data_IF_867026127792
#
_entry.id   IF_867026127792
#
_cell.length_a   1.000
_cell.length_b   1.000
_cell.length_c   1.000
_cell.angle_alpha   90.00
_cell.angle_beta   90.00
_cell.angle_gamma   90.00
#
_symmetry.space_group_name_H-M   'P 1'
#
loop_
_entity.id
_entity.type
_entity.pdbx_description
1 polymer ?
#
# COMPACT_ATOMS: atom_id res chain seq x y z
N UNK A 1 53.73 16.15 -4.92
CA UNK A 1 54.05 14.71 -6.01
C UNK A 1 52.59 14.28 -6.17
N UNK A 2 52.20 14.38 -7.96
CA UNK A 2 51.19 13.72 -8.20
C UNK A 2 51.18 12.37 -8.47
N UNK A 3 50.45 11.19 -7.72
CA UNK A 3 50.76 9.95 -8.41
C UNK A 3 49.35 9.74 -9.22
N UNK A 4 49.95 9.31 -10.33
CA UNK A 4 49.47 9.07 -11.74
C UNK A 4 48.74 7.49 -11.51
N UNK A 5 47.41 7.43 -11.00
CA UNK A 5 46.73 5.98 -11.19
C UNK A 5 46.80 5.53 -12.55
N UNK A 6 47.41 5.01 -12.92
CA UNK A 6 47.10 4.14 -14.10
C UNK A 6 46.47 3.24 -14.06
N UNK A 7 45.33 3.12 -14.23
CA UNK A 7 44.25 1.87 -14.30
C UNK A 7 44.79 0.99 -15.52
N UNK A 8 45.16 -0.18 -15.14
CA UNK A 8 45.48 -1.13 -16.73
C UNK A 8 44.25 -1.78 -16.91
N UNK A 9 43.92 -1.41 -18.39
CA UNK A 9 42.57 -2.04 -19.11
C UNK A 9 42.30 -3.21 -18.60
N UNK A 10 43.08 -4.34 -18.07
CA UNK A 10 43.06 -5.62 -17.67
C UNK A 10 42.50 -5.39 -16.04
N UNK A 11 42.22 -4.57 -15.18
CA UNK A 11 41.92 -3.86 -14.05
C UNK A 11 39.81 -3.27 -14.34
N UNK A 12 40.64 -2.44 -14.83
CA UNK A 12 38.89 -1.79 -15.43
C UNK A 12 38.26 -3.41 -16.04
N UNK A 13 38.57 -4.11 -16.87
CA UNK A 13 37.38 -4.78 -17.15
C UNK A 13 37.53 -6.38 -16.03
N UNK A 14 37.79 -6.85 -14.94
CA UNK A 14 37.83 -7.24 -13.53
C UNK A 14 37.21 -6.53 -12.82
N UNK A 15 36.97 -5.16 -12.55
CA UNK A 15 36.22 -4.22 -11.58
C UNK A 15 35.04 -3.50 -12.11
N UNK A 16 34.84 -3.84 -13.40
CA UNK A 16 33.35 -3.29 -13.78
C UNK A 16 32.56 -4.10 -13.11
N UNK A 17 32.33 -5.76 -14.08
CA UNK A 17 31.56 -6.93 -13.35
C UNK A 17 31.37 -7.00 -12.47
N UNK A 18 32.30 -6.92 -11.13
CA UNK A 18 32.44 -6.98 -9.81
C UNK A 18 31.82 -5.47 -9.28
N UNK A 19 31.68 -4.64 -9.53
CA UNK A 19 30.95 -3.51 -9.27
C UNK A 19 29.49 -3.44 -9.75
N UNK A 20 29.10 -4.06 -11.18
CA UNK A 20 27.65 -4.40 -11.33
C UNK A 20 27.69 -5.72 -10.37
N UNK A 21 27.84 -6.49 -9.88
CA UNK A 21 27.48 -7.86 -9.14
C UNK A 21 26.79 -6.95 -7.36
N UNK A 22 27.87 -6.27 -7.24
CA UNK A 22 27.71 -5.38 -5.94
C UNK A 22 26.66 -5.10 -6.18
N UNK A 23 26.50 -4.03 -6.85
CA UNK A 23 25.14 -3.31 -6.82
C UNK A 23 23.80 -4.20 -7.21
N UNK A 24 24.03 -5.05 -8.01
CA UNK A 24 22.62 -6.31 -8.10
C UNK A 24 22.50 -6.96 -6.89
N UNK A 25 23.55 -7.48 -6.17
CA UNK A 25 23.59 -7.69 -4.13
C UNK A 25 22.84 -6.88 -3.76
N UNK A 26 23.32 -5.81 -3.48
CA UNK A 26 22.46 -4.35 -2.72
C UNK A 26 21.29 -4.53 -3.26
N UNK A 27 20.88 -4.43 -4.61
CA UNK A 27 19.71 -4.58 -4.83
C UNK A 27 18.46 -5.10 -4.07
N UNK A 28 19.43 -6.86 -4.61
CA UNK A 28 18.55 -7.68 -4.09
C UNK A 28 18.28 -7.91 -2.82
N UNK A 29 18.50 -7.39 -1.81
CA UNK A 29 18.60 -7.32 -0.74
C UNK A 29 18.02 -5.80 0.20
N UNK A 30 18.07 -4.79 -0.87
CA UNK A 30 17.33 -4.08 -0.30
C UNK A 30 16.01 -3.35 -1.16
N UNK A 31 15.38 -4.41 -1.65
CA UNK A 31 14.52 -4.29 -2.99
C UNK A 31 13.33 -3.25 -2.35
N UNK A 32 12.92 -3.97 -1.04
CA UNK A 32 11.54 -4.15 -0.28
C UNK A 32 11.60 -2.47 0.37
N UNK A 33 12.77 -1.80 0.73
CA UNK A 33 13.00 -1.10 1.58
C UNK A 33 13.09 0.64 0.55
N UNK A 34 13.25 -0.08 -1.08
CA UNK A 34 13.86 0.96 -1.95
C UNK A 34 12.03 0.60 -2.23
N UNK A 35 11.38 -0.17 -2.28
CA UNK A 35 10.25 -0.12 -2.96
C UNK A 35 9.12 0.24 -2.13
N UNK A 36 9.14 0.07 -0.97
CA UNK A 36 7.88 0.04 0.32
C UNK A 36 7.93 1.32 1.06
N UNK A 37 7.50 2.12 0.85
CA UNK A 37 7.85 3.47 2.11
C UNK A 37 6.55 3.82 2.75
N UNK A 38 6.45 2.99 3.72
CA UNK A 38 5.31 2.92 4.58
C UNK A 38 5.35 4.37 5.40
N UNK A 39 4.65 5.00 5.59
CA UNK A 39 4.23 6.64 6.37
C UNK A 39 3.60 5.70 7.54
N UNK A 40 4.26 6.45 9.00
CA UNK A 40 3.75 5.98 10.19
C UNK A 40 2.68 6.41 10.49
N UNK A 41 1.82 5.57 11.22
CA UNK A 41 0.31 6.46 11.37
C UNK A 41 -0.29 6.77 13.00
N UNK A 42 -0.97 7.63 12.78
CA UNK A 42 -1.41 8.34 14.23
C UNK A 42 -3.07 8.32 13.43
N UNK A 43 -3.95 6.82 13.61
CA UNK A 43 -5.35 7.06 12.79
C UNK A 43 -5.57 7.93 13.56
N UNK A 44 -6.43 9.26 13.00
CA UNK A 44 -6.66 9.93 13.18
C UNK A 44 -8.25 9.64 13.95
N UNK A 45 -8.26 9.76 15.08
CA UNK A 45 -9.23 10.03 15.89
C UNK A 45 -10.10 10.89 15.79
N UNK A 46 -9.68 12.20 15.16
CA UNK A 46 -10.29 13.20 14.90
C UNK A 46 -9.45 13.76 13.14
N UNK A 47 -10.73 13.92 12.42
CA UNK A 47 -10.58 14.57 11.18
C UNK A 47 -11.55 14.53 10.29
N UNK A 48 -11.95 15.23 9.10
CA UNK A 48 -13.10 15.79 8.69
C UNK A 48 -13.74 14.54 8.12
N UNK A 49 -13.35 13.38 8.51
CA UNK A 49 -14.19 11.91 8.24
C UNK A 49 -14.48 11.32 9.15
N UNK A 50 -14.36 11.78 10.58
CA UNK A 50 -14.55 10.61 11.60
C UNK A 50 -16.03 10.61 12.00
N UNK A 51 -16.85 11.02 11.39
CA UNK A 51 -18.36 11.05 11.48
C UNK A 51 -19.00 10.33 11.04
N UNK A 52 -18.29 9.94 9.79
CA UNK A 52 -19.36 9.20 8.07
C UNK A 52 -18.50 7.99 8.29
N UNK A 53 -17.44 7.89 8.51
CA UNK A 53 -16.42 6.27 8.59
C UNK A 53 -16.77 5.21 9.55
N UNK A 54 -17.04 4.19 9.31
CA UNK A 54 -16.36 3.07 10.34
C UNK A 54 -15.15 2.42 10.08
N UNK A 55 -14.25 2.80 11.32
CA UNK A 55 -13.23 2.19 11.56
C UNK A 55 -13.43 0.30 11.52
N UNK A 56 -12.86 -0.07 11.04
CA UNK A 56 -12.65 -1.59 11.00
C UNK A 56 -11.43 -2.25 10.77
N UNK A 57 -11.35 -3.28 11.40
CA UNK A 57 -10.33 -4.37 11.15
C UNK A 57 -10.49 -5.83 9.75
N UNK A 58 -10.17 -5.18 8.67
CA UNK A 58 -10.14 -5.94 7.75
C UNK A 58 -9.73 -7.79 7.81
N UNK A 59 -8.45 -7.97 8.77
CA UNK A 59 -8.06 -9.13 9.00
C UNK A 59 -7.74 -9.56 10.89
N UNK A 60 -8.40 -10.60 10.78
CA UNK A 60 -8.06 -10.66 12.19
C UNK A 60 -6.67 -11.23 12.49
N UNK A 61 -6.10 -12.01 11.44
CA UNK A 61 -4.99 -12.26 11.44
C UNK A 61 -3.77 -10.88 11.70
N UNK A 62 -3.79 -10.22 10.97
CA UNK A 62 -2.76 -8.98 10.87
C UNK A 62 -3.50 -7.74 11.45
N UNK A 63 -4.53 -7.79 11.42
CA UNK A 63 -5.30 -6.49 12.23
C UNK A 63 -5.39 -5.76 11.74
N UNK A 64 -5.28 -5.44 10.04
CA UNK A 64 -5.11 -4.19 9.22
C UNK A 64 -7.00 -3.37 9.31
N UNK A 65 -6.06 -2.06 9.53
CA UNK A 65 -6.77 -0.88 9.83
C UNK A 65 -7.34 -0.47 8.39
N UNK A 66 -8.69 -0.73 8.39
CA UNK A 66 -9.47 0.02 7.38
C UNK A 66 -10.67 0.80 7.68
N UNK A 67 -11.10 1.83 6.40
CA UNK A 67 -12.37 2.62 6.80
C UNK A 67 -13.36 2.31 5.72
N UNK A 68 -14.61 1.92 6.44
CA UNK A 68 -15.93 2.05 5.21
C UNK A 68 -16.63 2.94 5.84
N UNK A 69 -17.03 3.52 4.48
CA UNK A 69 -18.34 4.26 4.31
C UNK A 69 -19.51 4.16 3.93
N UNK A 70 -20.44 3.55 4.57
CA UNK A 70 -21.61 3.01 4.19
C UNK A 70 -22.92 3.99 3.82
N UNK A 71 -23.22 4.47 2.26
CA UNK A 71 -24.08 5.64 2.35
C UNK A 71 -25.71 4.66 2.21
N UNK A 72 -25.48 3.77 1.22
CA UNK A 72 -26.73 3.38 0.32
C UNK A 72 -26.19 1.79 -0.02
N UNK A 73 -27.31 0.87 0.40
CA UNK A 73 -27.60 -0.82 0.20
C UNK A 73 -27.35 -0.64 -1.10
N UNK A 74 -28.08 -0.02 -1.74
CA UNK A 74 -28.08 -0.04 -3.69
C UNK A 74 -26.74 -0.01 -3.84
N UNK A 75 -26.11 1.00 -3.71
CA UNK A 75 -25.15 1.98 -4.34
C UNK A 75 -23.79 0.83 -4.41
N UNK A 76 -22.84 0.70 -5.40
CA UNK A 76 -21.75 0.20 -5.83
C UNK A 76 -20.87 0.28 -4.86
N UNK A 77 -19.86 -0.65 -3.98
CA UNK A 77 -18.67 -0.30 -3.51
C UNK A 77 -17.31 -0.39 -3.70
N UNK A 78 -17.03 1.05 -3.19
CA UNK A 78 -15.47 0.81 -3.91
C UNK A 78 -14.82 0.43 -2.97
N UNK A 79 -13.39 -0.77 -3.92
CA UNK A 79 -12.66 -1.66 -2.83
C UNK A 79 -11.52 -0.66 -3.14
N UNK A 80 -10.77 0.25 -2.21
CA UNK A 80 -9.92 1.19 -3.08
C UNK A 80 -8.46 0.27 -2.24
N UNK A 81 -7.19 0.35 -3.10
CA UNK A 81 -5.77 -0.49 -2.92
C UNK A 81 -5.24 0.92 -3.37
N UNK A 82 -4.56 1.49 -1.88
CA UNK A 82 -4.05 2.64 -2.00
C UNK A 82 -2.53 2.61 -2.57
N UNK A 83 -1.75 3.67 -2.71
CA UNK A 83 -0.54 3.32 -3.04
C UNK A 83 0.69 3.14 -2.59
N UNK A 84 1.93 3.02 -2.68
CA UNK A 84 2.91 2.77 -2.41
C UNK A 84 3.71 3.38 -0.80
N UNK A 85 3.45 5.08 -1.33
CA UNK A 85 3.60 5.66 -0.50
C UNK A 85 2.37 6.07 0.64
N UNK A 86 3.09 6.73 2.02
CA UNK A 86 1.97 7.89 3.00
C UNK A 86 1.42 6.62 4.09
N UNK A 87 0.01 7.05 4.10
CA UNK A 87 -0.80 6.49 5.39
C UNK A 87 -2.55 6.62 4.85
N UNK A 88 -3.33 6.07 5.11
CA UNK A 88 -4.59 6.52 4.83
C UNK A 88 -5.06 7.75 4.71
N UNK A 89 -4.75 8.69 5.70
CA UNK A 89 -4.95 10.37 6.01
C UNK A 89 -4.78 10.99 4.32
N UNK A 90 -3.79 10.59 3.75
CA UNK A 90 -2.95 10.91 2.76
C UNK A 90 -4.16 10.94 1.28
N UNK A 91 -5.24 9.88 1.82
CA UNK A 91 -6.06 9.60 0.44
C UNK A 91 -7.41 10.56 1.14
N UNK A 92 -7.57 11.04 2.15
CA UNK A 92 -9.01 11.63 2.43
C UNK A 92 -9.29 12.77 1.01
N UNK A 93 -8.57 13.17 1.25
CA UNK A 93 -9.16 14.12 -0.48
C UNK A 93 -10.27 13.03 -1.63
N UNK A 94 -9.26 12.11 -1.96
CA UNK A 94 -10.29 11.38 -2.66
C UNK A 94 -11.20 10.59 -1.85
N UNK A 95 -11.19 10.46 -0.89
CA UNK A 95 -12.44 9.84 0.11
C UNK A 95 -13.71 10.67 -0.16
N UNK A 96 -13.36 12.18 0.27
CA UNK A 96 -14.16 13.26 0.14
C UNK A 96 -15.08 13.27 -1.50
N UNK A 97 -14.33 13.72 -2.49
CA UNK A 97 -14.52 12.69 -4.08
C UNK A 97 -15.51 11.78 -4.19
N UNK A 98 -15.08 10.40 -3.63
CA UNK A 98 -16.66 9.33 -3.12
C UNK A 98 -17.49 9.79 -2.72
N UNK A 99 -17.62 10.40 -1.47
CA UNK A 99 -18.78 11.06 -0.77
C UNK A 99 -19.45 11.61 -1.43
N UNK A 100 -19.25 12.37 -2.80
CA UNK A 100 -20.43 13.06 -3.26
C UNK A 100 -20.64 11.98 -4.35
N UNK A 101 -20.42 10.91 -4.90
CA UNK A 101 -20.61 9.90 -5.61
C UNK A 101 -21.80 9.17 -4.88
N UNK A 102 -22.63 8.22 -5.75
CA UNK A 102 -23.43 7.09 -5.65
C UNK A 102 -22.92 6.03 -5.24
N UNK A 103 -21.67 6.20 -4.25
CA UNK A 103 -21.31 4.88 -3.79
C UNK A 103 -20.83 4.58 -2.49
N UNK A 104 -20.67 3.77 -1.95
CA UNK A 104 -20.03 3.12 -1.01
C UNK A 104 -18.42 2.79 -1.19
N UNK A 105 -17.53 3.16 -0.38
CA UNK A 105 -16.23 2.45 0.09
C UNK A 105 -15.81 1.98 1.32
N UNK A 106 -14.87 1.14 0.70
CA UNK A 106 -13.86 0.68 1.62
C UNK A 106 -12.32 0.96 1.25
N UNK A 107 -11.41 1.50 1.96
CA UNK A 107 -10.40 1.67 1.82
C UNK A 107 -9.28 0.47 2.86
N UNK A 108 -8.41 -0.15 3.05
CA UNK A 108 -7.47 -0.64 4.06
C UNK A 108 -5.94 -0.03 4.03
N UNK A 109 -5.10 -0.23 5.15
CA UNK A 109 -4.13 0.16 4.70
C UNK A 109 -3.30 -1.46 4.56
N UNK A 110 -2.26 -1.64 4.05
CA UNK A 110 -1.52 -2.82 3.91
C UNK A 110 -0.93 -2.92 5.13
N UNK A 111 -0.30 -4.74 5.06
CA UNK A 111 0.51 -4.88 6.19
C UNK A 111 2.38 -3.86 6.32
N UNK A 112 2.12 -3.25 7.21
CA UNK A 112 3.53 -2.45 7.66
C UNK A 112 3.34 -1.32 7.41
N UNK A 113 1.78 -0.83 6.65
CA UNK A 113 1.33 0.11 6.33
C UNK A 113 0.47 1.00 7.41
N UNK A 114 0.87 2.42 7.50
CA UNK A 114 0.02 3.02 8.88
C UNK A 114 -0.56 2.44 10.08
N UNK A 115 0.93 2.19 10.26
CA UNK A 115 1.31 1.40 12.17
C UNK A 115 0.70 0.19 11.82
N UNK A 116 0.31 -0.63 10.89
CA UNK A 116 -0.34 -2.05 11.12
C UNK A 116 1.09 -2.94 10.98
N UNK A 117 1.03 -4.08 11.43
CA UNK A 117 1.89 -4.47 11.69
C UNK A 117 2.38 -5.70 10.42
N UNK A 118 3.43 -6.08 10.37
CA UNK A 118 3.93 -7.01 9.65
C UNK A 118 5.07 -6.29 8.41
N UNK A 119 5.61 -6.87 7.71
CA UNK A 119 6.52 -6.02 6.44
C UNK A 119 5.56 -5.85 5.27
N UNK A 120 5.77 -5.38 4.20
CA UNK A 120 4.92 -5.53 2.88
C UNK A 120 5.63 -5.97 2.09
N UNK A 121 5.22 -7.31 1.68
CA UNK A 121 5.20 -7.92 0.36
C UNK A 121 4.30 -8.27 -0.93
N UNK A 122 4.92 -8.56 -1.76
CA UNK A 122 3.85 -8.66 -3.05
C UNK A 122 2.76 -10.13 -2.76
N UNK A 123 3.19 -10.63 -2.05
CA UNK A 123 2.18 -12.56 -1.40
C UNK A 123 1.52 -11.41 -0.40
N UNK A 124 1.96 -10.78 0.57
CA UNK A 124 1.11 -10.23 1.76
C UNK A 124 0.46 -9.03 1.32
N UNK A 125 0.68 -8.00 0.48
CA UNK A 125 -0.06 -7.08 -0.55
C UNK A 125 -1.64 -8.29 -1.39
N UNK A 126 -1.27 -9.14 -1.48
CA UNK A 126 -2.39 -9.55 -2.19
C UNK A 126 -3.10 -10.55 -1.11
N UNK A 127 -2.79 -11.43 -0.01
CA UNK A 127 -3.27 -11.47 0.68
C UNK A 127 -4.35 -10.51 1.51
N UNK A 128 -3.90 -9.69 2.24
CA UNK A 128 -4.24 -8.19 2.37
C UNK A 128 -5.45 -8.00 1.20
N UNK A 129 -5.31 -7.76 0.25
CA UNK A 129 -6.45 -7.55 -0.81
C UNK A 129 -7.75 -8.38 -0.78
N UNK A 130 -7.18 -9.62 -1.01
CA UNK A 130 -8.62 -10.73 -0.81
C UNK A 130 -9.23 -10.73 0.88
N UNK A 131 -8.30 -10.25 2.22
CA UNK A 131 -8.95 -10.33 3.38
C UNK A 131 -10.26 -9.24 2.98
N UNK A 132 -9.55 -8.08 2.23
CA UNK A 132 -10.75 -6.45 2.51
C UNK A 132 -11.77 -7.13 1.41
N UNK A 133 -11.90 -7.57 0.73
CA UNK A 133 -12.71 -8.08 -0.13
C UNK A 133 -13.37 -9.39 0.54
N UNK A 134 -13.25 -9.83 1.12
CA UNK A 134 -13.72 -11.52 2.21
C UNK A 134 -14.50 -10.56 3.04
N UNK A 135 -13.77 -9.63 3.64
CA UNK A 135 -14.62 -8.41 4.37
C UNK A 135 -16.25 -8.13 3.75
N UNK A 136 -15.86 -7.51 2.83
CA UNK A 136 -17.26 -6.69 2.16
C UNK A 136 -17.89 -7.99 1.80
N UNK A 137 -17.46 -9.00 1.92
CA UNK A 137 -18.55 -10.07 1.34
C UNK A 137 -18.89 -10.75 2.60
N UNK A 138 -18.21 -10.39 3.91
CA UNK A 138 -19.58 -10.77 4.90
C UNK A 138 -20.16 -9.88 5.62
N UNK A 139 -20.39 -8.69 4.65
CA UNK A 139 -20.94 -7.83 4.81
C UNK A 139 -22.43 -7.70 3.68
N UNK A 140 -22.23 -8.97 2.87
CA UNK A 140 -23.73 -9.01 1.92
C UNK A 140 -23.25 -8.45 0.84
N UNK A 141 -22.02 -7.52 0.37
CA UNK A 141 -21.87 -6.74 -0.59
C UNK A 141 -21.14 -8.39 -1.70
N UNK A 142 -22.00 -8.62 -2.61
CA UNK A 142 -21.84 -9.65 -3.57
C UNK A 142 -20.54 -8.90 -4.60
N UNK A 143 -20.11 -9.97 -5.10
CA UNK A 143 -18.69 -9.23 -6.03
C UNK A 143 -19.05 -8.59 -7.18
N UNK A 144 -20.25 -8.54 -8.04
CA UNK A 144 -20.95 -7.52 -9.31
C UNK A 144 -21.12 -6.44 -8.59
N UNK A 145 -20.69 -6.34 -7.19
CA UNK A 145 -21.31 -4.79 -6.32
C UNK A 145 -19.97 -3.89 -6.24
N UNK A 146 -19.04 -4.96 -6.33
CA UNK A 146 -17.38 -3.85 -5.98
C UNK A 146 -16.60 -3.59 -6.83
N UNK A 147 -16.38 -2.19 -6.85
CA UNK A 147 -15.78 -1.75 -7.80
C UNK A 147 -14.07 -1.85 -7.48
N UNK A 148 -12.65 -2.18 -7.94
CA UNK A 148 -11.60 -2.54 -7.77
C UNK A 148 -11.50 -0.90 -8.29
N UNK A 149 -10.53 -0.35 -7.21
CA UNK A 149 -9.72 1.09 -7.80
C UNK A 149 -8.40 1.15 -7.16
N UNK A 150 -7.66 1.15 -8.24
CA UNK A 150 -6.11 0.89 -7.84
C UNK A 150 -5.40 2.54 -7.58
N UNK A 151 -4.35 2.67 -6.99
CA UNK A 151 -3.76 3.77 -7.14
C UNK A 151 -2.40 3.14 -6.78
N UNK A 152 -1.27 3.05 -7.98
CA UNK A 152 0.35 2.56 -7.89
C UNK A 152 0.40 1.59 -8.11
N UNK A 153 0.84 0.87 -6.66
CA UNK A 153 1.19 0.03 -6.02
C UNK A 153 -0.54 -0.89 -6.09
N UNK A 154 -1.43 -0.36 -5.61
CA UNK A 154 -2.78 -0.69 -5.97
C UNK A 154 -3.15 -1.21 -7.06
N UNK A 155 -2.50 -1.09 -8.44
CA UNK A 155 -3.22 -1.57 -9.44
C UNK A 155 -3.00 -2.84 -10.01
#
# INVERSE_FOLDING_TARGET
>A
MRIKFKMTLSKLLFFIPLIYLIICLFIYFYQRNLLYHPGENNYLDEGPLTHKIQKISVNSKNDLVGWYFFKNKNFKTILFFHGNAGKLDNRIYKLNEFEKMDVNYLIFAYRGFSGNKGKPSESGLYEDALAAKKWLNSKEIEDKNIILYGESLGT
#
